data_IF_666540626993
#
_entry.id   IF_666540626993
#
_cell.length_a   1.000
_cell.length_b   1.000
_cell.length_c   1.000
_cell.angle_alpha   90.00
_cell.angle_beta   90.00
_cell.angle_gamma   90.00
#
_symmetry.space_group_name_H-M   'P 1'
#
loop_
_entity.id
_entity.type
_entity.pdbx_description
1 polymer ?
#
# COMPACT_ATOMS: atom_id res chain seq x y z
N UNK A 1 -30.20 -4.36 -5.89
CA UNK A 1 -30.13 -2.85 -6.81
C UNK A 1 -29.04 -2.58 -6.31
N UNK A 2 -28.26 -1.93 -7.27
CA UNK A 2 -27.49 -0.94 -7.20
C UNK A 2 -27.60 0.57 -6.26
N UNK A 3 -27.37 0.68 -5.84
CA UNK A 3 -27.32 2.10 -5.12
C UNK A 3 -26.39 3.26 -5.80
N UNK A 4 -26.77 4.39 -6.43
CA UNK A 4 -25.75 5.27 -6.66
C UNK A 4 -24.97 6.18 -5.90
N UNK A 5 -24.26 6.36 -5.90
CA UNK A 5 -23.95 7.70 -4.50
C UNK A 5 -23.02 8.83 -5.76
N UNK A 6 -23.45 9.60 -4.73
CA UNK A 6 -22.77 10.89 -4.86
C UNK A 6 -20.64 11.12 -4.95
N UNK A 7 -20.14 11.48 -6.11
CA UNK A 7 -18.80 11.69 -5.62
C UNK A 7 -18.11 10.66 -6.39
N UNK A 8 -16.53 10.76 -6.48
CA UNK A 8 -15.48 10.41 -7.97
C UNK A 8 -14.63 9.58 -6.74
N UNK A 9 -14.59 8.67 -7.58
CA UNK A 9 -13.60 7.26 -7.23
C UNK A 9 -12.32 7.88 -7.90
N UNK A 10 -11.32 6.73 -7.10
CA UNK A 10 -9.85 6.96 -7.75
C UNK A 10 -8.95 6.02 -7.84
N UNK A 11 -8.24 5.35 -8.65
CA UNK A 11 -7.21 3.93 -8.70
C UNK A 11 -6.24 4.73 -7.98
N UNK A 12 -5.52 3.83 -7.44
CA UNK A 12 -4.29 3.83 -6.25
C UNK A 12 -3.20 2.90 -7.11
N UNK A 13 -2.34 3.69 -6.57
CA UNK A 13 -0.57 2.29 -6.39
C UNK A 13 -0.08 2.97 -5.28
N UNK A 14 -0.28 1.32 -4.25
CA UNK A 14 0.59 1.50 -3.18
C UNK A 14 1.87 0.52 -3.13
N UNK A 15 2.66 1.31 -2.18
CA UNK A 15 4.28 0.40 -2.15
C UNK A 15 4.34 0.46 -0.79
N UNK A 16 4.75 -0.23 -0.08
CA UNK A 16 5.03 -0.50 1.22
C UNK A 16 6.60 -1.13 0.93
N UNK A 17 7.56 -0.51 1.66
CA UNK A 17 8.68 -1.61 2.44
C UNK A 17 8.90 -1.97 4.16
N UNK A 18 8.91 -2.87 4.17
CA UNK A 18 8.61 -3.86 5.31
C UNK A 18 10.39 -3.84 6.37
N UNK A 19 10.38 -4.41 7.57
CA UNK A 19 11.28 -5.04 8.21
C UNK A 19 10.25 -5.89 9.14
N UNK A 20 10.23 -7.14 8.37
CA UNK A 20 9.58 -8.61 8.67
C UNK A 20 10.55 -9.09 10.05
N UNK A 21 9.95 -9.39 11.00
CA UNK A 21 10.32 -10.74 11.87
C UNK A 21 9.41 -11.61 12.38
N UNK A 22 9.45 -12.75 12.63
CA UNK A 22 8.60 -13.79 13.16
C UNK A 22 8.57 -14.07 14.67
N UNK A 23 8.01 -14.39 15.49
CA UNK A 23 8.27 -15.00 16.95
C UNK A 23 8.21 -16.24 17.18
N UNK A 24 8.36 -16.80 18.07
CA UNK A 24 8.56 -18.41 18.55
C UNK A 24 6.79 -18.93 18.05
N UNK A 25 5.73 -18.26 18.19
CA UNK A 25 4.50 -18.64 17.93
C UNK A 25 4.09 -18.67 16.47
N UNK A 26 4.85 -17.90 15.25
CA UNK A 26 4.70 -17.84 14.62
C UNK A 26 3.87 -16.48 13.66
N UNK A 27 3.79 -15.52 14.86
CA UNK A 27 3.10 -14.57 14.28
C UNK A 27 4.31 -13.59 13.37
N UNK A 28 3.59 -13.01 12.74
CA UNK A 28 4.59 -11.58 11.99
C UNK A 28 4.09 -10.59 11.70
N UNK A 29 5.48 -10.03 12.41
CA UNK A 29 5.30 -8.46 12.82
C UNK A 29 6.23 -7.58 11.78
N UNK A 30 6.06 -6.39 11.48
CA UNK A 30 6.91 -5.50 10.81
C UNK A 30 7.00 -4.30 11.33
N UNK A 31 7.67 -3.47 10.86
CA UNK A 31 8.04 -2.06 11.24
C UNK A 31 7.89 -1.32 9.11
N UNK A 32 7.29 -0.23 9.23
CA UNK A 32 7.30 0.68 7.61
C UNK A 32 8.38 0.98 7.58
N UNK A 33 9.63 0.93 6.89
CA UNK A 33 10.37 1.60 6.34
C UNK A 33 10.12 2.33 5.22
N UNK A 34 9.36 2.34 4.61
CA UNK A 34 9.36 2.98 3.26
C UNK A 34 7.70 3.17 2.92
N UNK A 35 7.31 4.09 2.80
CA UNK A 35 5.87 4.12 2.15
C UNK A 35 5.95 4.79 0.87
N UNK A 36 5.11 4.52 -0.14
CA UNK A 36 4.80 5.19 -1.67
C UNK A 36 3.28 5.06 -1.99
N UNK A 37 2.22 6.14 -1.83
CA UNK A 37 1.01 5.94 -2.40
C UNK A 37 0.46 6.87 -3.00
N UNK A 38 0.35 6.66 -3.96
CA UNK A 38 -0.96 8.15 -5.29
C UNK A 38 -2.11 7.49 -5.16
N UNK A 39 -2.66 8.42 -5.74
CA UNK A 39 -3.90 8.12 -5.99
C UNK A 39 -4.57 9.29 -7.19
N UNK A 40 -5.21 8.39 -8.21
CA UNK A 40 -5.63 8.94 -9.40
C UNK A 40 -6.95 9.26 -10.02
N UNK A 41 -7.39 10.63 -9.76
CA UNK A 41 -8.76 11.18 -9.95
C UNK A 41 -9.26 11.20 -11.38
N UNK A 42 -8.23 11.74 -11.99
CA UNK A 42 -8.23 11.89 -13.66
C UNK A 42 -7.94 10.92 -14.65
N UNK A 43 -8.58 11.16 -15.56
CA UNK A 43 -8.69 10.20 -16.50
C UNK A 43 -7.02 10.50 -17.48
N UNK A 44 -5.84 9.53 -18.17
CA UNK A 44 -5.29 9.71 -19.43
C UNK A 44 -5.57 9.30 -20.31
N UNK A 45 -5.97 9.89 -21.38
CA UNK A 45 -6.17 9.18 -22.66
C UNK A 45 -4.97 8.11 -23.46
N UNK A 46 -3.93 8.11 -22.98
CA UNK A 46 -2.85 7.91 -23.17
C UNK A 46 -2.05 7.00 -21.98
N UNK A 47 -1.37 6.17 -22.66
CA UNK A 47 -0.46 5.34 -21.65
C UNK A 47 0.78 6.62 -21.53
N UNK A 48 0.94 6.75 -19.78
CA UNK A 48 1.83 8.02 -19.20
C UNK A 48 3.11 7.09 -19.25
N UNK A 49 4.65 6.80 -19.67
CA UNK A 49 5.56 6.12 -19.25
C UNK A 49 6.49 7.63 -18.84
N UNK A 50 7.24 6.32 -17.80
CA UNK A 50 8.27 7.03 -16.96
C UNK A 50 7.38 7.34 -15.41
N UNK A 51 6.49 7.30 -15.66
CA UNK A 51 5.75 8.03 -14.05
C UNK A 51 6.22 7.02 -12.57
N UNK A 52 6.89 8.07 -11.88
CA UNK A 52 7.33 8.06 -10.73
C UNK A 52 6.40 7.97 -9.51
N UNK A 53 6.65 6.49 -8.33
CA UNK A 53 6.26 6.99 -7.17
C UNK A 53 6.93 7.29 -6.37
N UNK A 54 6.96 8.35 -5.32
CA UNK A 54 8.29 8.48 -4.51
C UNK A 54 7.98 7.78 -3.38
N UNK A 55 9.34 6.70 -3.16
CA UNK A 55 8.80 6.34 -1.27
C UNK A 55 9.90 7.07 -0.65
N UNK A 56 8.87 7.74 0.46
CA UNK A 56 9.62 7.98 1.24
C UNK A 56 9.39 7.40 2.66
N UNK A 57 10.90 7.52 3.22
CA UNK A 57 11.59 6.09 4.56
C UNK A 57 11.39 6.87 5.80
N UNK A 58 11.27 6.42 6.83
CA UNK A 58 11.00 6.31 7.90
C UNK A 58 9.58 6.66 8.06
N UNK A 59 9.47 7.11 9.72
CA UNK A 59 8.29 7.81 10.01
C UNK A 59 7.62 9.14 9.39
N UNK A 60 6.37 9.44 8.35
CA UNK A 60 6.54 10.35 7.79
C UNK A 60 5.16 11.14 8.35
N UNK A 61 4.91 10.70 9.32
CA UNK A 61 3.39 11.47 10.19
C UNK A 61 3.80 12.99 10.25
N UNK A 62 4.72 13.48 10.61
CA UNK A 62 4.75 14.85 10.59
C UNK A 62 5.64 15.41 9.25
N UNK A 63 5.09 14.67 8.35
CA UNK A 63 5.58 15.77 7.06
C UNK A 63 4.70 16.32 6.28
N UNK A 64 4.67 17.19 5.44
CA UNK A 64 3.70 18.05 4.89
C UNK A 64 2.71 17.66 3.84
N UNK A 65 3.26 16.56 3.41
CA UNK A 65 2.76 15.62 2.28
C UNK A 65 2.17 13.97 2.60
N UNK A 66 2.27 14.01 4.13
CA UNK A 66 1.52 12.99 4.99
C UNK A 66 -0.28 13.09 4.55
N UNK A 67 -1.00 11.98 4.42
CA UNK A 67 -2.34 11.90 4.56
C UNK A 67 -2.86 10.73 5.24
N UNK A 68 -3.84 10.55 5.89
CA UNK A 68 -4.02 9.25 6.61
C UNK A 68 -4.21 8.01 6.04
N UNK A 69 -4.17 7.77 4.88
CA UNK A 69 -4.51 6.62 4.22
C UNK A 69 -2.87 6.46 3.85
N UNK A 70 -1.93 7.50 4.11
CA UNK A 70 -0.47 6.64 4.08
C UNK A 70 -0.19 5.80 5.45
N UNK A 71 -0.98 5.57 6.18
CA UNK A 71 -0.37 5.52 7.68
C UNK A 71 -0.44 3.94 7.58
N UNK A 72 -0.02 3.44 9.52
CA UNK A 72 0.07 2.31 9.59
C UNK A 72 -1.15 1.18 9.13
N UNK A 73 -1.53 0.26 8.93
CA UNK A 73 -2.29 -0.86 8.33
C UNK A 73 -3.27 -1.39 9.94
N UNK A 74 -4.21 -1.09 10.34
CA UNK A 74 -4.60 -1.29 11.47
C UNK A 74 -4.61 -3.04 11.07
N UNK A 75 -4.92 -3.65 12.57
CA UNK A 75 -4.09 -5.01 12.41
C UNK A 75 -5.15 -6.04 11.70
N UNK A 76 -6.59 -5.55 11.94
CA UNK A 76 -8.14 -6.35 11.50
C UNK A 76 -7.96 -5.78 9.59
N UNK A 77 -7.25 -5.16 8.79
CA UNK A 77 -6.88 -4.59 7.85
C UNK A 77 -5.52 -5.48 7.35
N UNK A 78 -4.92 -6.04 8.16
CA UNK A 78 -3.66 -6.58 7.71
C UNK A 78 -3.43 -7.50 6.38
N UNK A 79 -2.37 -7.66 5.78
CA UNK A 79 -2.31 -8.23 4.64
C UNK A 79 -1.97 -9.80 5.19
N UNK A 80 -2.20 -11.10 4.77
CA UNK A 80 -1.53 -12.03 4.93
C UNK A 80 0.03 -12.92 4.15
N UNK A 81 0.32 -13.60 5.16
CA UNK A 81 1.87 -13.76 5.07
C UNK A 81 1.53 -15.62 5.09
N UNK A 82 2.70 -16.63 4.66
CA UNK A 82 2.75 -17.62 5.02
C UNK A 82 3.94 -17.94 5.75
N UNK A 83 3.86 -18.33 7.31
CA UNK A 83 4.67 -17.94 8.30
C UNK A 83 6.03 -19.36 8.02
N UNK A 84 6.85 -19.74 9.04
CA UNK A 84 7.58 -20.74 8.71
C UNK A 84 6.94 -22.13 8.79
N UNK A 85 5.68 -22.51 9.75
CA UNK A 85 4.82 -23.12 10.43
C UNK A 85 3.60 -23.35 8.97
N UNK A 86 3.95 -22.76 7.68
CA UNK A 86 3.06 -22.78 7.01
C UNK A 86 1.44 -22.21 6.85
N UNK A 87 1.15 -21.79 8.06
CA UNK A 87 0.06 -21.13 8.47
C UNK A 87 0.10 -19.62 8.00
N UNK A 88 -0.98 -19.32 6.88
CA UNK A 88 -1.42 -17.89 6.65
C UNK A 88 -2.02 -17.08 8.15
N UNK A 89 -0.89 -15.85 8.42
CA UNK A 89 -1.21 -15.14 9.43
C UNK A 89 -1.15 -13.82 8.90
N UNK A 90 -1.81 -13.12 9.66
CA UNK A 90 -1.78 -11.37 9.55
C UNK A 90 -0.53 -11.07 9.88
N UNK A 91 0.04 -9.98 8.90
CA UNK A 91 1.23 -9.24 8.99
C UNK A 91 1.23 -8.11 9.80
N UNK A 92 1.48 -7.91 11.20
CA UNK A 92 1.03 -6.95 12.03
C UNK A 92 2.12 -5.46 12.02
N UNK A 93 1.68 -4.49 11.43
CA UNK A 93 2.35 -3.56 11.02
C UNK A 93 2.50 -2.47 12.73
N UNK A 94 3.61 -3.18 13.49
CA UNK A 94 3.91 -2.49 15.24
C UNK A 94 4.38 -0.91 15.28
N UNK A 95 4.62 -0.52 13.98
CA UNK A 95 5.85 0.66 14.39
C UNK A 95 5.88 1.34 12.75
N UNK A 96 6.53 2.22 13.03
CA UNK A 96 7.37 3.46 11.64
C UNK A 96 9.29 2.63 12.09
N UNK A 97 9.58 1.61 11.29
CA UNK A 97 10.91 1.86 11.10
C UNK A 97 11.93 3.12 11.09
N UNK A 98 13.08 2.90 11.31
CA UNK A 98 14.36 3.93 11.18
C UNK A 98 14.44 3.79 9.03
N UNK A 99 15.00 4.96 9.18
CA UNK A 99 14.68 5.40 7.21
C UNK A 99 16.51 4.30 7.36
N UNK A 100 16.98 3.58 7.74
CA UNK A 100 18.41 3.01 7.49
C UNK A 100 18.15 1.24 7.88
N UNK A 101 16.83 1.24 8.67
CA UNK A 101 16.35 -0.29 9.03
C UNK A 101 16.56 -0.90 7.35
N UNK A 102 16.63 -2.40 7.65
CA UNK A 102 17.06 -3.31 6.10
C UNK A 102 15.72 -3.63 6.32
N UNK A 103 15.34 -4.02 5.05
CA UNK A 103 14.38 -3.84 4.11
C UNK A 103 14.31 -5.18 3.38
N UNK A 104 13.14 -5.80 4.80
CA UNK A 104 13.12 -7.56 4.08
C UNK A 104 12.04 -7.75 3.28
N UNK A 105 10.80 -7.33 2.85
CA UNK A 105 9.61 -7.34 2.18
C UNK A 105 9.14 -6.15 1.50
N UNK A 106 9.08 -6.08 0.36
CA UNK A 106 8.31 -4.68 -0.36
C UNK A 106 6.83 -5.31 -0.80
N UNK A 107 5.60 -4.82 -1.06
CA UNK A 107 4.46 -5.37 -1.22
C UNK A 107 4.06 -3.77 -2.39
N UNK A 108 3.46 -4.31 -3.60
CA UNK A 108 3.17 -3.39 -4.64
C UNK A 108 1.65 -3.56 -4.56
N UNK A 109 1.03 -2.92 -4.61
CA UNK A 109 -0.56 -3.17 -5.48
C UNK A 109 -1.00 -1.70 -5.96
N UNK A 110 -1.85 -2.35 -6.79
CA UNK A 110 -2.30 -1.50 -7.75
C UNK A 110 -3.95 -1.47 -8.11
N UNK A 111 -4.95 -0.85 -7.87
CA UNK A 111 -6.15 -0.76 -8.16
C UNK A 111 -6.98 0.31 -8.59
N UNK A 112 -7.95 -0.37 -8.88
CA UNK A 112 -8.60 0.82 -9.78
C UNK A 112 -9.55 1.40 -9.13
N UNK A 113 -9.93 1.21 -8.21
CA UNK A 113 -10.85 1.93 -7.25
C UNK A 113 -10.17 1.40 -5.63
N UNK A 114 -10.28 2.82 -4.66
CA UNK A 114 -10.23 2.44 -3.45
C UNK A 114 -10.70 3.37 -2.55
N UNK A 115 -11.29 3.13 -1.61
CA UNK A 115 -12.36 3.46 -0.53
C UNK A 115 -13.08 2.65 0.18
N UNK A 116 -14.24 2.51 0.82
CA UNK A 116 -14.96 1.67 1.40
C UNK A 116 -15.35 0.07 0.55
N UNK A 117 -15.08 -0.82 0.90
CA UNK A 117 -15.63 -2.26 0.48
C UNK A 117 -17.28 -2.41 -0.41
N UNK A 118 -16.74 -3.03 -1.48
CA UNK A 118 -17.85 -2.46 -2.20
C UNK A 118 -18.43 -1.53 -2.90
N UNK A 119 -17.72 -0.11 -2.46
CA UNK A 119 -18.23 0.84 -3.23
C UNK A 119 -16.95 1.01 -4.52
N UNK A 120 -17.74 1.93 -5.39
CA UNK A 120 -16.43 1.98 -6.53
C UNK A 120 -17.10 2.25 -7.56
N UNK A 121 -16.31 3.32 -8.85
CA UNK A 121 -16.69 3.85 -9.66
C UNK A 121 -17.04 2.88 -10.89
N UNK A 122 -18.31 2.97 -11.22
CA UNK A 122 -18.95 2.12 -12.14
C UNK A 122 -17.75 2.38 -13.74
N UNK A 123 -17.03 1.46 -14.07
CA UNK A 123 -16.19 1.24 -15.62
C UNK A 123 -14.76 1.87 -14.87
N UNK A 124 -14.47 2.10 -13.70
CA UNK A 124 -12.84 2.38 -13.66
C UNK A 124 -12.63 1.39 -14.30
N UNK A 125 -11.02 1.95 -14.69
CA UNK A 125 -10.45 0.97 -15.10
C UNK A 125 -8.67 1.56 -14.93
N UNK A 126 -7.65 0.45 -14.56
CA UNK A 126 -6.42 1.39 -13.97
C UNK A 126 -5.37 0.04 -14.94
N UNK A 127 -4.70 0.75 -15.66
CA UNK A 127 -3.90 -0.31 -16.42
C UNK A 127 -2.52 0.24 -15.98
N UNK A 128 -1.53 -0.84 -15.61
CA UNK A 128 -0.34 -0.98 -15.26
C UNK A 128 0.91 -1.67 -15.65
N UNK A 129 2.18 -1.17 -16.02
CA UNK A 129 3.19 -1.65 -16.99
C UNK A 129 4.68 -1.36 -16.81
N UNK A 130 5.46 -2.45 -17.25
CA UNK A 130 6.80 -2.09 -16.95
C UNK A 130 6.95 -1.74 -15.62
N UNK A 131 6.90 -2.66 -13.92
CA UNK A 131 7.16 -1.63 -12.79
C UNK A 131 9.04 -2.00 -12.96
N UNK A 132 9.33 -0.96 -12.36
CA UNK A 132 10.78 -0.88 -12.04
C UNK A 132 11.12 -0.44 -10.80
N UNK A 133 11.87 -0.96 -10.09
CA UNK A 133 12.55 -0.14 -8.93
C UNK A 133 13.85 0.59 -8.84
N UNK A 134 13.90 2.00 -8.87
CA UNK A 134 14.90 3.24 -9.07
C UNK A 134 15.56 3.66 -7.90
N UNK A 135 16.79 3.60 -7.46
CA UNK A 135 17.74 4.24 -6.70
C UNK A 135 18.03 5.71 -6.92
#
# INVERSE_FOLDING_TARGET
PRKQLAGRDSAEVYILLQHRWEDEDGNVYARRVGTGRERYIKSTPDWVNGHSVPIHYGDITDKPFYKSYMGLIPEDKSYYCRNSKGDMVPVVEVGWGEADEPVTHMLVMASATCGTAYIGGLGNTFWIDNIALGY
#
